data_IF_835589701938
#
_entry.id   IF_835589701938
#
_cell.length_a   1.000
_cell.length_b   1.000
_cell.length_c   1.000
_cell.angle_alpha   90.00
_cell.angle_beta   90.00
_cell.angle_gamma   90.00
#
_symmetry.space_group_name_H-M   'P 1'
#
loop_
_entity.id
_entity.type
_entity.pdbx_description
1 polymer ?
#
# COMPACT_ATOMS: atom_id res chain seq x y z
N UNK A 1 -10.83 -31.99 7.96
CA UNK A 1 -9.47 -32.33 8.57
C UNK A 1 -9.07 -32.12 7.24
N UNK A 2 -9.16 -33.07 6.08
CA UNK A 2 -8.25 -32.48 5.17
C UNK A 2 -8.31 -31.16 4.56
N UNK A 3 -9.13 -30.40 4.44
CA UNK A 3 -9.24 -29.31 3.82
C UNK A 3 -7.99 -28.43 4.55
N UNK A 4 -8.36 -28.36 6.18
CA UNK A 4 -7.28 -27.51 7.05
C UNK A 4 -6.02 -27.50 6.67
N UNK A 5 -5.44 -29.04 6.74
CA UNK A 5 -4.45 -29.41 6.26
C UNK A 5 -4.03 -29.15 5.12
N UNK A 6 -4.67 -28.85 3.97
CA UNK A 6 -4.14 -28.61 3.00
C UNK A 6 -3.93 -26.36 2.94
N UNK A 7 -4.97 -25.98 3.90
CA UNK A 7 -4.44 -24.57 4.27
C UNK A 7 -3.29 -24.57 4.66
N UNK A 8 -2.67 -25.20 5.86
CA UNK A 8 -2.08 -24.92 6.71
C UNK A 8 -0.63 -25.18 5.55
N UNK A 9 -0.22 -26.26 4.68
CA UNK A 9 0.83 -26.55 3.80
C UNK A 9 0.41 -25.36 3.15
N UNK A 10 -0.38 -24.57 2.37
CA UNK A 10 -0.03 -23.57 2.02
C UNK A 10 0.45 -22.81 2.53
N UNK A 11 -0.35 -22.25 3.49
CA UNK A 11 0.54 -21.23 4.48
C UNK A 11 2.26 -21.37 4.57
N UNK A 12 2.32 -22.60 4.88
CA UNK A 12 4.24 -23.08 5.35
C UNK A 12 4.43 -22.99 3.34
N UNK A 13 4.21 -23.60 2.53
CA UNK A 13 4.90 -23.05 1.29
C UNK A 13 5.04 -21.86 1.22
N UNK A 14 3.98 -21.14 1.49
CA UNK A 14 4.03 -19.73 1.40
C UNK A 14 5.29 -18.75 2.22
N UNK A 15 4.91 -19.04 3.29
CA UNK A 15 6.33 -18.55 4.37
C UNK A 15 7.36 -19.15 4.24
N UNK A 16 7.94 -19.93 3.47
CA UNK A 16 9.19 -20.55 3.54
C UNK A 16 10.04 -20.32 2.24
N UNK A 17 8.77 -20.35 1.54
CA UNK A 17 9.29 -19.67 -0.42
C UNK A 17 9.86 -18.01 0.10
N UNK A 18 8.77 -17.43 0.54
CA UNK A 18 8.94 -15.93 1.06
C UNK A 18 10.31 -15.33 1.82
N UNK A 19 10.34 -16.43 2.68
CA UNK A 19 11.65 -16.06 3.45
C UNK A 19 12.84 -16.43 2.48
N UNK A 20 12.87 -17.25 2.21
CA UNK A 20 13.81 -18.13 1.20
C UNK A 20 14.30 -16.83 0.03
N UNK A 21 12.64 -16.39 -0.99
CA UNK A 21 13.28 -15.45 -1.62
C UNK A 21 13.81 -14.00 -1.21
N UNK A 22 13.28 -13.88 0.13
CA UNK A 22 13.85 -12.42 0.61
C UNK A 22 15.36 -12.57 0.95
N UNK A 23 16.02 -13.57 1.73
CA UNK A 23 17.48 -13.64 1.90
C UNK A 23 18.02 -13.75 0.28
N UNK A 24 17.74 -14.12 -0.54
CA UNK A 24 17.99 -14.03 -2.02
C UNK A 24 18.41 -12.66 -1.97
N UNK A 25 17.06 -11.89 -1.90
CA UNK A 25 17.22 -10.48 -2.23
C UNK A 25 17.78 -9.63 -1.39
N UNK A 26 18.33 -10.08 -0.62
CA UNK A 26 18.56 -9.40 0.60
C UNK A 26 20.33 -9.54 0.53
N UNK A 27 20.64 -10.67 -0.18
CA UNK A 27 22.32 -10.49 -0.79
C UNK A 27 22.40 -9.50 -1.76
N UNK A 28 21.63 -9.89 -2.76
CA UNK A 28 21.58 -9.52 -4.05
C UNK A 28 21.60 -7.92 -3.98
N UNK A 29 21.17 -7.23 -2.66
CA UNK A 29 21.49 -5.47 -2.04
C UNK A 29 19.79 -5.24 -2.63
N UNK A 30 18.36 -5.89 -3.36
CA UNK A 30 17.45 -5.70 -3.71
C UNK A 30 16.36 -5.45 -2.52
N UNK A 31 15.26 -5.04 -2.63
CA UNK A 31 14.53 -4.98 -1.55
C UNK A 31 13.55 -6.37 -1.36
N UNK A 32 13.58 -6.88 -0.50
CA UNK A 32 13.07 -7.96 -0.11
C UNK A 32 11.68 -8.50 -0.92
N UNK A 33 10.69 -7.66 -0.74
CA UNK A 33 9.18 -7.40 -1.43
C UNK A 33 9.15 -7.25 -3.11
N UNK A 34 10.23 -7.59 -3.80
CA UNK A 34 10.59 -7.91 -4.89
C UNK A 34 9.97 -9.25 -5.22
N UNK A 35 10.94 -9.91 -4.15
CA UNK A 35 11.27 -11.74 -4.02
C UNK A 35 9.93 -12.54 -3.43
N UNK A 36 9.52 -11.85 -2.39
CA UNK A 36 8.25 -12.10 -2.00
C UNK A 36 7.14 -12.17 -2.92
N UNK A 37 6.95 -10.98 -4.10
CA UNK A 37 6.06 -10.64 -4.83
C UNK A 37 6.39 -11.71 -6.01
N UNK A 38 7.48 -12.21 -6.81
CA UNK A 38 8.21 -12.90 -7.87
C UNK A 38 7.95 -14.09 -7.18
N UNK A 39 7.67 -14.55 -5.70
CA UNK A 39 7.15 -15.94 -5.39
C UNK A 39 6.13 -16.39 -5.80
N UNK A 40 5.12 -15.52 -4.90
CA UNK A 40 3.70 -15.43 -5.52
C UNK A 40 3.20 -15.63 -6.98
N UNK A 41 4.00 -15.08 -7.96
CA UNK A 41 3.94 -15.11 -9.07
C UNK A 41 4.47 -16.40 -9.44
N UNK A 42 4.83 -17.00 -9.09
CA UNK A 42 5.82 -18.46 -9.50
C UNK A 42 4.75 -19.40 -9.07
N UNK A 43 4.57 -19.60 -7.76
CA UNK A 43 3.69 -20.70 -6.60
C UNK A 43 1.93 -20.38 -7.54
N UNK A 44 1.65 -19.36 -7.46
CA UNK A 44 0.19 -19.22 -7.51
C UNK A 44 -0.42 -19.64 -9.06
N UNK A 45 -1.75 -19.78 -8.82
CA UNK A 45 -2.76 -20.94 -9.59
C UNK A 45 -2.45 -20.58 -11.18
N UNK A 46 -1.85 -19.72 -11.74
CA UNK A 46 -1.67 -19.49 -13.30
C UNK A 46 -0.45 -19.74 -13.46
N UNK A 47 0.83 -20.33 -12.93
CA UNK A 47 2.17 -20.63 -13.26
C UNK A 47 2.04 -22.04 -12.86
N UNK A 48 3.22 -22.33 -11.71
CA UNK A 48 3.45 -23.95 -11.24
C UNK A 48 2.28 -24.48 -10.60
N UNK A 49 1.08 -23.82 -10.32
CA UNK A 49 -0.29 -24.31 -9.48
C UNK A 49 0.15 -25.49 -8.21
N UNK A 50 1.50 -24.69 -7.08
CA UNK A 50 1.65 -25.48 -6.22
C UNK A 50 0.91 -24.97 -5.15
N UNK A 51 0.06 -23.74 -5.59
CA UNK A 51 -1.12 -23.57 -3.99
C UNK A 51 -2.21 -23.41 -5.41
N UNK A 52 -3.57 -24.23 -4.87
CA UNK A 52 -4.61 -23.48 -5.71
C UNK A 52 -5.26 -22.50 -4.76
N UNK A 53 -4.83 -21.19 -4.96
CA UNK A 53 -5.49 -20.22 -4.58
C UNK A 53 -6.66 -20.28 -5.13
N UNK A 54 -7.92 -20.18 -4.70
CA UNK A 54 -9.13 -19.92 -5.48
C UNK A 54 -9.44 -18.97 -5.75
N UNK A 55 -8.85 -18.41 -6.99
CA UNK A 55 -9.23 -16.66 -7.22
C UNK A 55 -10.94 -16.22 -7.65
N UNK A 56 -11.79 -17.18 -8.38
CA UNK A 56 -12.16 -16.79 -8.66
C UNK A 56 -14.27 -17.79 -7.96
N UNK A 57 -14.06 -19.57 -8.17
CA UNK A 57 -15.06 -19.86 -8.51
C UNK A 57 -15.01 -21.51 -7.47
N UNK A 58 -14.20 -21.84 -6.56
CA UNK A 58 -14.44 -23.04 -5.72
C UNK A 58 -14.13 -22.65 -4.34
N UNK A 59 -15.07 -22.85 -3.02
CA UNK A 59 -15.36 -22.67 -1.81
C UNK A 59 -15.00 -21.57 -1.40
N UNK A 60 -15.82 -20.52 -1.12
CA UNK A 60 -15.92 -19.38 -0.24
C UNK A 60 -14.96 -19.22 1.17
N UNK A 61 -15.27 -20.14 1.49
CA UNK A 61 -14.47 -20.22 2.61
C UNK A 61 -12.74 -20.22 2.62
N UNK A 62 -12.61 -20.73 1.79
CA UNK A 62 -10.60 -21.22 1.44
C UNK A 62 -10.30 -20.13 1.03
N UNK A 63 -10.83 -19.16 -0.16
CA UNK A 63 -10.58 -17.89 -0.43
C UNK A 63 -10.11 -16.41 0.90
N UNK A 64 -11.14 -16.88 1.28
CA UNK A 64 -11.44 -15.88 2.72
C UNK A 64 -10.26 -15.66 4.01
N UNK A 65 -9.76 -17.18 4.00
CA UNK A 65 -8.56 -17.14 4.55
C UNK A 65 -7.17 -16.67 4.11
N UNK A 66 -7.05 -16.75 3.14
CA UNK A 66 -6.09 -16.37 2.45
C UNK A 66 -6.40 -14.75 2.13
N UNK A 67 -7.55 -14.07 1.94
CA UNK A 67 -7.75 -12.88 1.62
C UNK A 67 -7.37 -12.36 3.32
N UNK A 68 -7.77 -12.55 4.47
CA UNK A 68 -7.92 -12.64 5.59
C UNK A 68 -6.17 -12.17 6.29
N UNK A 69 -5.53 -13.63 5.57
CA UNK A 69 -4.12 -13.67 6.43
C UNK A 69 -3.05 -12.25 5.11
N UNK A 70 -3.72 -12.46 3.64
CA UNK A 70 -2.99 -11.10 2.98
C UNK A 70 -3.31 -9.51 4.23
N UNK A 71 -4.42 -9.81 4.52
CA UNK A 71 -5.28 -8.00 4.59
C UNK A 71 -4.24 -7.56 6.16
N UNK A 72 -4.65 -9.11 7.07
CA UNK A 72 -3.66 -9.04 8.22
C UNK A 72 -2.33 -8.11 8.14
N UNK A 73 -1.25 -9.15 7.37
CA UNK A 73 -0.10 -8.60 7.04
C UNK A 73 0.26 -7.50 6.40
N UNK A 74 -1.18 -6.86 5.67
CA UNK A 74 -0.87 -5.19 5.09
C UNK A 74 -1.22 -4.51 6.34
N UNK A 75 -2.13 -4.64 7.11
CA UNK A 75 -2.39 -3.96 8.22
C UNK A 75 -1.37 -3.67 9.30
N UNK A 76 -0.85 -4.97 9.22
CA UNK A 76 0.57 -4.98 10.14
C UNK A 76 1.51 -4.13 9.72
N UNK A 77 2.14 -4.50 8.48
CA UNK A 77 2.59 -3.55 7.71
C UNK A 77 2.95 -1.65 7.95
N UNK A 78 1.42 -1.40 7.42
CA UNK A 78 0.92 0.20 8.21
C UNK A 78 1.08 0.76 9.26
N UNK A 79 0.68 -0.42 10.57
CA UNK A 79 0.86 -0.14 11.87
C UNK A 79 2.42 0.14 12.03
N UNK A 80 3.27 -0.69 11.68
CA UNK A 80 4.19 -0.41 11.72
C UNK A 80 5.32 1.11 11.00
N UNK A 81 4.94 1.28 10.11
CA UNK A 81 4.74 2.50 9.13
C UNK A 81 4.61 3.58 9.95
N UNK A 82 3.35 3.73 10.28
CA UNK A 82 2.67 4.48 11.63
C UNK A 82 3.57 4.53 12.97
N UNK A 83 3.99 3.46 13.51
CA UNK A 83 4.83 3.11 14.54
C UNK A 83 5.95 4.04 14.49
N UNK A 84 6.83 4.42 13.36
CA UNK A 84 8.00 5.32 12.61
C UNK A 84 7.85 6.61 12.38
N UNK A 85 6.17 7.22 12.05
CA UNK A 85 6.03 8.45 11.60
C UNK A 85 5.02 8.72 12.80
N UNK A 86 6.21 10.06 12.97
CA UNK A 86 5.53 11.06 13.91
C UNK A 86 4.55 11.92 13.10
N UNK A 87 3.29 12.36 13.99
CA UNK A 87 1.78 12.93 13.66
C UNK A 87 2.79 14.55 13.22
N UNK A 88 3.67 15.33 14.07
CA UNK A 88 4.33 16.76 14.37
C UNK A 88 5.39 16.94 12.48
N UNK A 89 6.04 15.63 12.19
CA UNK A 89 6.66 15.49 11.04
C UNK A 89 6.07 15.19 9.48
N UNK A 90 4.05 14.69 9.84
CA UNK A 90 3.21 14.80 8.92
C UNK A 90 3.16 16.00 8.55
N UNK A 91 2.61 16.70 9.64
CA UNK A 91 1.46 18.13 9.71
C UNK A 91 2.92 19.19 8.96
N UNK A 92 4.35 19.08 9.33
CA UNK A 92 5.08 19.54 8.78
C UNK A 92 5.19 19.85 7.18
N UNK A 93 4.98 18.76 6.57
CA UNK A 93 4.63 18.48 4.26
C UNK A 93 3.66 18.25 4.23
N UNK A 94 2.33 18.38 5.22
CA UNK A 94 0.60 18.31 4.76
C UNK A 94 0.50 18.71 3.77
N UNK A 95 1.08 20.71 3.34
CA UNK A 95 0.55 20.86 2.03
C UNK A 95 1.11 20.79 1.09
N UNK A 96 2.35 20.28 0.74
CA UNK A 96 2.98 19.11 0.12
C UNK A 96 2.22 18.10 -0.26
N UNK A 97 2.48 17.10 0.83
CA UNK A 97 1.49 15.70 0.28
C UNK A 97 0.13 16.15 -0.08
N UNK A 98 -0.70 16.97 0.07
CA UNK A 98 -1.78 17.40 -0.48
C UNK A 98 -1.94 17.67 -1.23
N UNK A 99 -0.89 18.76 -2.14
CA UNK A 99 -0.56 18.64 -3.86
C UNK A 99 -0.07 17.25 -4.13
N UNK A 100 0.71 16.45 -3.80
CA UNK A 100 1.77 15.49 -4.55
C UNK A 100 -0.30 14.71 -4.83
N UNK A 101 -1.02 14.18 -3.64
CA UNK A 101 -2.31 13.27 -3.30
C UNK A 101 -3.33 13.93 -4.69
N UNK A 102 -3.44 15.67 -4.58
CA UNK A 102 -4.34 16.03 -5.86
C UNK A 102 -3.76 16.19 -7.00
N UNK A 103 -3.01 16.66 -7.48
CA UNK A 103 -2.35 16.23 -8.75
C UNK A 103 -1.87 14.83 -8.96
N UNK A 104 -1.54 14.29 -8.19
CA UNK A 104 -1.75 12.46 -8.55
C UNK A 104 -2.60 11.90 -8.81
N UNK A 105 -4.04 12.38 -8.34
CA UNK A 105 -5.33 12.05 -8.72
C UNK A 105 -5.99 12.52 -10.11
N UNK A 106 -5.70 13.55 -10.11
CA UNK A 106 -6.62 14.89 -10.85
C UNK A 106 -5.84 14.46 -12.67
N UNK A 107 -4.63 14.39 -12.47
CA UNK A 107 -3.58 13.94 -13.70
C UNK A 107 -4.06 12.59 -14.73
N UNK A 108 -3.39 11.62 -13.70
CA UNK A 108 -3.73 10.03 -13.90
C UNK A 108 -5.02 9.84 -14.43
N UNK A 109 -5.82 10.62 -13.50
CA UNK A 109 -7.64 10.14 -14.32
C UNK A 109 -8.05 10.64 -15.09
N UNK A 110 -7.51 12.39 -15.30
CA UNK A 110 -7.84 12.68 -16.96
C UNK A 110 -6.85 12.32 -18.00
N UNK A 111 -5.94 11.72 -17.99
CA UNK A 111 -4.95 10.74 -18.64
C UNK A 111 -5.91 9.47 -19.25
N UNK A 112 -5.87 8.62 -17.95
CA UNK A 112 -6.69 7.52 -18.68
C UNK A 112 -7.96 7.68 -19.19
N UNK A 113 -8.58 8.19 -19.03
CA UNK A 113 -10.19 8.75 -19.16
C UNK A 113 -10.15 9.36 -20.48
N UNK A 114 -9.44 10.06 -20.51
CA UNK A 114 -8.97 10.69 -22.31
C UNK A 114 -8.44 10.00 -23.34
N UNK A 115 -7.26 8.86 -22.54
CA UNK A 115 -7.21 7.90 -23.59
C UNK A 115 -8.21 6.88 -23.88
N UNK A 116 -8.79 6.41 -23.18
CA UNK A 116 -9.91 5.35 -23.52
C UNK A 116 -11.10 5.77 -23.83
N UNK A 117 -11.49 7.17 -24.05
CA UNK A 117 -12.34 7.65 -25.12
C UNK A 117 -11.83 8.07 -26.23
N UNK A 118 -10.46 8.46 -26.24
CA UNK A 118 -9.93 8.51 -27.64
C UNK A 118 -9.56 7.45 -28.37
N UNK A 119 -9.62 6.27 -27.59
CA UNK A 119 -9.41 4.94 -28.17
C UNK A 119 -10.51 4.36 -28.55
N UNK A 120 -11.70 5.11 -28.57
CA UNK A 120 -13.37 4.34 -28.91
C UNK A 120 -14.14 3.56 -27.86
N UNK A 121 -13.33 3.46 -26.57
CA UNK A 121 -14.25 2.75 -25.46
C UNK A 121 -15.45 3.72 -25.08
N UNK A 122 -16.34 3.03 -24.47
CA UNK A 122 -17.04 3.59 -24.13
C UNK A 122 -17.28 4.88 -22.74
N UNK A 123 -17.77 5.83 -22.14
CA UNK A 123 -17.78 6.62 -21.17
C UNK A 123 -17.54 6.22 -19.94
N UNK A 124 -18.40 5.04 -19.57
CA UNK A 124 -18.39 4.49 -17.90
C UNK A 124 -17.39 3.80 -17.96
N UNK A 125 -17.00 2.88 -18.92
CA UNK A 125 -15.53 2.36 -19.24
C UNK A 125 -14.41 2.95 -18.71
N UNK A 126 -14.46 3.96 -19.96
CA UNK A 126 -13.42 4.89 -19.11
C UNK A 126 -12.66 5.73 -17.92
N UNK A 127 -13.62 5.83 -17.64
CA UNK A 127 -13.57 6.50 -16.64
C UNK A 127 -13.55 5.43 -15.26
N UNK A 128 -14.19 4.36 -14.87
CA UNK A 128 -13.64 3.05 -14.43
C UNK A 128 -11.74 3.51 -14.70
N UNK A 129 -11.91 3.34 -15.49
CA UNK A 129 -10.09 3.05 -15.86
C UNK A 129 -9.61 4.30 -15.40
N UNK A 130 -9.67 5.46 -15.94
CA UNK A 130 -9.64 6.59 -15.13
C UNK A 130 -9.27 6.82 -13.36
N UNK A 131 -10.33 5.97 -12.90
CA UNK A 131 -10.52 5.68 -11.10
C UNK A 131 -9.28 4.65 -11.39
N UNK A 132 -8.80 3.81 -12.07
CA UNK A 132 -7.80 2.39 -11.21
C UNK A 132 -6.60 3.03 -11.52
N UNK A 133 -6.21 4.73 -12.51
CA UNK A 133 -5.41 5.26 -12.37
C UNK A 133 -4.70 5.86 -11.40
N UNK A 134 -5.97 6.26 -10.44
CA UNK A 134 -5.76 7.11 -9.67
C UNK A 134 -4.60 6.47 -8.15
N UNK A 135 -5.53 5.32 -7.66
CA UNK A 135 -5.21 4.87 -6.55
C UNK A 135 -3.86 4.33 -6.33
N UNK A 136 -2.90 4.16 -5.42
CA UNK A 136 -1.63 4.29 -5.16
C UNK A 136 -1.38 3.24 -3.95
N UNK A 137 -1.00 2.18 -4.29
CA UNK A 137 -0.91 1.03 -3.21
C UNK A 137 0.48 1.65 -2.62
N UNK A 138 0.05 2.11 -1.06
CA UNK A 138 0.87 2.75 -0.04
C UNK A 138 1.67 1.72 0.73
N UNK A 139 1.34 0.58 0.57
CA UNK A 139 2.11 -0.73 1.28
C UNK A 139 3.28 -0.80 0.38
N UNK A 140 3.67 -1.37 -0.78
CA UNK A 140 4.29 -1.34 -1.20
C UNK A 140 5.63 -0.30 -1.28
N UNK A 141 5.31 0.83 -1.50
CA UNK A 141 6.09 2.11 -1.46
C UNK A 141 6.80 2.23 0.08
N UNK A 142 5.67 2.07 0.91
CA UNK A 142 5.92 2.50 2.37
C UNK A 142 7.08 0.81 3.00
N UNK A 143 6.92 -0.35 2.74
CA UNK A 143 7.54 -1.63 2.89
C UNK A 143 8.88 -1.19 2.23
N UNK A 144 9.22 -0.72 0.78
CA UNK A 144 10.77 -0.42 0.11
C UNK A 144 11.63 0.69 1.16
N UNK A 145 10.17 1.51 1.35
CA UNK A 145 11.12 2.87 2.11
C UNK A 145 11.55 2.44 3.73
N UNK A 146 11.01 1.73 4.07
CA UNK A 146 11.16 0.58 5.26
C UNK A 146 12.39 0.00 5.35
N UNK A 147 12.45 -0.99 4.56
CA UNK A 147 13.63 -2.10 4.14
C UNK A 147 14.90 -1.30 3.57
N UNK A 148 14.64 -0.11 3.35
CA UNK A 148 15.67 0.86 2.94
C UNK A 148 15.91 1.97 4.10
N UNK A 149 15.27 1.75 5.14
CA UNK A 149 16.00 2.84 6.34
C UNK A 149 15.93 3.98 6.18
N UNK A 150 15.11 4.24 5.52
CA UNK A 150 14.80 6.00 4.63
C UNK A 150 13.06 6.45 5.04
N UNK A 151 11.90 6.03 6.25
CA UNK A 151 11.34 6.31 6.40
C UNK A 151 11.19 8.06 6.67
N UNK A 152 12.16 8.38 7.74
CA UNK A 152 12.51 9.56 8.43
C UNK A 152 12.84 10.62 7.32
N UNK A 153 13.02 9.85 6.39
CA UNK A 153 13.60 11.22 5.01
C UNK A 153 12.11 12.42 4.68
N UNK A 154 12.36 13.50 4.39
CA UNK A 154 11.44 14.04 3.67
C UNK A 154 10.39 13.31 2.75
N UNK A 155 11.37 13.07 1.90
CA UNK A 155 10.22 12.41 0.47
C UNK A 155 9.34 11.22 0.95
N UNK A 156 10.16 10.70 2.01
CA UNK A 156 8.99 9.31 2.47
C UNK A 156 7.79 10.34 3.38
N UNK A 157 7.74 10.71 3.78
CA UNK A 157 6.95 11.62 4.84
C UNK A 157 5.76 12.74 3.78
N UNK A 158 6.52 12.50 2.68
CA UNK A 158 5.68 13.32 1.92
C UNK A 158 4.74 12.49 1.04
N UNK A 159 5.57 11.01 0.90
CA UNK A 159 4.68 9.63 0.05
C UNK A 159 3.72 9.56 0.94
N UNK A 160 3.90 9.17 2.15
CA UNK A 160 2.74 8.54 3.29
C UNK A 160 2.17 9.31 3.20
N UNK A 161 2.07 10.57 3.79
CA UNK A 161 1.25 11.65 4.14
C UNK A 161 0.16 12.23 2.67
N UNK A 162 0.92 12.04 1.51
CA UNK A 162 0.09 12.41 0.05
C UNK A 162 -0.61 11.07 -0.10
N UNK A 163 -0.23 9.68 -0.08
CA UNK A 163 -0.78 8.11 0.33
C UNK A 163 -2.55 8.24 1.13
N UNK A 164 -2.15 9.20 2.21
CA UNK A 164 -3.68 9.06 3.01
C UNK A 164 -4.45 9.64 2.54
N UNK A 165 -4.19 10.72 1.74
CA UNK A 165 -4.76 11.74 1.51
C UNK A 165 -5.74 10.93 -0.14
N UNK A 166 -4.77 10.56 -0.79
CA UNK A 166 -5.21 9.74 -2.52
C UNK A 166 -6.04 8.67 -2.32
N UNK A 167 -5.89 7.57 -1.39
CA UNK A 167 -7.08 6.90 -0.54
C UNK A 167 -8.52 7.70 -0.75
N UNK A 168 -8.67 8.88 0.37
CA UNK A 168 -10.10 9.41 0.20
C UNK A 168 -10.30 9.67 -0.94
N UNK A 169 -9.17 10.31 -1.36
CA UNK A 169 -9.64 10.85 -3.23
C UNK A 169 -10.15 9.96 -4.09
N UNK A 170 -9.30 8.71 -4.17
CA UNK A 170 -10.22 7.86 -5.12
C UNK A 170 -11.05 6.94 -4.30
N UNK A 171 -11.41 6.77 -3.09
CA UNK A 171 -12.60 6.58 -2.62
C UNK A 171 -13.99 7.12 -3.17
N UNK A 172 -13.59 8.85 -2.82
CA UNK A 172 -14.38 9.71 -3.68
C UNK A 172 -15.26 9.46 -5.41
N UNK A 173 -13.67 9.67 -5.76
CA UNK A 173 -14.01 9.03 -7.50
C UNK A 173 -14.15 8.25 -7.55
N UNK A 174 -13.79 6.65 -6.96
CA UNK A 174 -14.79 5.44 -7.28
C UNK A 174 -16.63 5.70 -7.09
N UNK A 175 -16.65 6.75 -5.72
CA UNK A 175 -18.20 6.64 -5.41
C UNK A 175 -18.83 7.38 -6.55
N UNK A 176 -18.42 8.56 -7.09
CA UNK A 176 -18.41 9.37 -7.76
C UNK A 176 -18.97 8.63 -9.07
N UNK A 177 -17.71 7.39 -9.80
CA UNK A 177 -18.17 7.13 -11.17
C UNK A 177 -19.36 6.20 -11.00
N UNK A 178 -19.33 5.41 -9.62
CA UNK A 178 -20.18 4.43 -9.71
C UNK A 178 -21.69 4.43 -9.45
N UNK A 179 -21.76 6.47 -9.50
CA UNK A 179 -23.71 6.69 -9.59
C UNK A 179 -23.28 7.08 -10.89
N UNK A 180 -22.43 7.41 -11.68
CA UNK A 180 -22.99 7.66 -13.17
C UNK A 180 -23.53 6.26 -13.90
N UNK A 181 -24.59 6.44 -14.25
CA UNK A 181 -25.38 5.87 -15.12
C UNK A 181 -26.72 5.53 -13.83
N UNK A 182 -27.01 5.93 -12.66
CA UNK A 182 -28.10 5.65 -11.86
C UNK A 182 -29.06 7.02 -12.37
N UNK A 183 -30.23 7.23 -12.60
CA UNK A 183 -31.39 7.76 -12.93
C UNK A 183 -30.74 9.17 -12.16
N UNK A 184 -30.45 8.56 -10.70
CA UNK A 184 -30.58 10.60 -9.92
C UNK A 184 -29.59 11.02 -10.05
N UNK A 185 -27.95 10.40 -10.93
CA UNK A 185 -27.08 11.18 -11.61
C UNK A 185 -26.07 11.46 -10.18
N UNK A 186 -24.81 11.82 -9.95
CA UNK A 186 -23.88 11.73 -9.14
C UNK A 186 -24.83 12.80 -7.53
N UNK A 187 -25.07 12.11 -6.79
CA UNK A 187 -25.52 12.76 -5.32
C UNK A 187 -24.31 13.75 -4.52
N UNK A 188 -24.14 15.06 -4.88
CA UNK A 188 -22.97 15.85 -4.45
C UNK A 188 -23.16 15.65 -2.96
N UNK A 189 -24.27 15.87 -2.11
CA UNK A 189 -24.50 15.43 -0.84
C UNK A 189 -23.96 14.18 -0.20
N UNK A 190 -23.67 13.37 -1.05
CA UNK A 190 -23.29 11.66 -0.32
C UNK A 190 -21.56 12.03 -0.33
N UNK A 191 -21.22 12.53 -1.61
CA UNK A 191 -19.91 12.78 -1.49
C UNK A 191 -19.58 13.95 -0.74
N UNK A 192 -20.21 14.70 -0.34
CA UNK A 192 -19.35 15.73 0.86
C UNK A 192 -19.68 14.89 2.18
N UNK A 193 -20.50 14.05 2.29
CA UNK A 193 -20.77 13.45 3.71
C UNK A 193 -19.69 12.37 4.06
N UNK A 194 -19.31 11.92 2.88
CA UNK A 194 -18.16 10.38 2.67
C UNK A 194 -16.84 11.41 2.94
N UNK A 195 -16.55 12.23 1.95
CA UNK A 195 -15.26 12.82 2.50
C UNK A 195 -15.16 13.79 3.48
N UNK A 196 -16.20 14.51 4.08
CA UNK A 196 -16.15 15.45 5.75
C UNK A 196 -16.11 14.06 6.78
N UNK A 197 -16.85 12.50 6.83
CA UNK A 197 -16.45 11.74 7.83
C UNK A 197 -15.13 10.76 7.52
N UNK A 198 -14.67 11.29 6.11
CA UNK A 198 -13.40 10.40 6.04
C UNK A 198 -12.14 11.42 6.80
N UNK A 199 -11.95 12.45 6.68
CA UNK A 199 -11.30 13.75 6.76
C UNK A 199 -11.51 14.04 8.50
N UNK A 200 -12.76 13.78 9.21
CA UNK A 200 -12.91 13.74 10.26
C UNK A 200 -12.39 12.67 11.14
N UNK A 201 -12.33 11.22 10.87
CA UNK A 201 -11.46 10.27 11.34
C UNK A 201 -10.39 10.51 11.18
N UNK A 202 -9.59 10.93 10.31
CA UNK A 202 -8.22 10.81 10.31
C UNK A 202 -7.80 11.97 11.21
N UNK A 203 -8.35 13.04 11.22
CA UNK A 203 -8.45 14.07 11.80
C UNK A 203 -8.21 14.04 13.47
N UNK A 204 -9.90 13.27 13.55
CA UNK A 204 -9.99 13.04 15.11
C UNK A 204 -8.69 12.17 15.70
N UNK A 205 -8.48 10.98 15.16
CA UNK A 205 -7.54 9.79 15.27
C UNK A 205 -6.19 10.30 15.53
N UNK A 206 -5.91 11.05 14.65
CA UNK A 206 -4.79 11.92 14.66
C UNK A 206 -4.44 12.53 15.52
N UNK A 207 -5.51 13.82 15.87
CA UNK A 207 -5.38 14.55 16.70
C UNK A 207 -5.44 14.32 18.36
N UNK A 208 -6.74 13.60 18.05
CA UNK A 208 -7.18 13.50 19.79
C UNK A 208 -6.15 12.26 20.61
N UNK A 209 -6.44 11.28 19.33
CA UNK A 209 -5.83 9.83 19.86
C UNK A 209 -4.48 9.84 20.23
N UNK A 210 -3.91 10.56 19.18
CA UNK A 210 -1.91 11.08 20.21
C UNK A 210 -2.22 11.42 20.94
N UNK A 211 -2.84 12.65 21.58
CA UNK A 211 -2.74 13.01 22.60
C UNK A 211 -3.51 12.28 24.12
N UNK A 212 -4.64 11.38 23.55
CA UNK A 212 -4.96 9.88 24.82
C UNK A 212 -3.79 9.39 24.86
N UNK A 213 -3.46 8.56 23.81
CA UNK A 213 -2.72 7.81 24.02
C UNK A 213 -0.33 7.91 24.87
N UNK A 214 -0.27 9.63 24.67
CA UNK A 214 0.36 10.23 25.21
C UNK A 214 0.31 10.38 26.55
N UNK A 215 -0.79 11.05 26.90
CA UNK A 215 -1.04 11.01 28.77
C UNK A 215 -1.41 9.74 28.90
N UNK A 216 -1.71 8.51 28.42
CA UNK A 216 -1.85 7.28 29.08
C UNK A 216 -1.02 6.34 28.82
N UNK A 217 0.00 6.51 28.33
CA UNK A 217 0.79 5.64 27.88
C UNK A 217 1.66 4.78 29.28
N UNK A 218 1.97 5.85 30.10
CA UNK A 218 2.02 5.48 31.78
C UNK A 218 1.28 4.47 32.16
N UNK A 219 0.66 4.63 32.28
CA UNK A 219 -0.77 3.52 32.71
C UNK A 219 -0.86 2.32 32.07
N UNK A 220 -0.15 2.21 30.73
CA UNK A 220 -0.17 1.15 30.00
C UNK A 220 0.42 -0.02 30.67
N UNK A 221 2.11 0.18 31.73
CA UNK A 221 2.76 -0.70 32.31
C UNK A 221 2.38 -0.93 33.44
N UNK A 222 1.15 -0.32 34.14
CA UNK A 222 0.29 -0.93 35.21
C UNK A 222 -0.57 -1.81 35.10
N UNK A 223 -0.55 -2.03 33.81
CA UNK A 223 -2.04 -3.36 33.61
C UNK A 223 -1.15 -4.87 33.59
N UNK A 224 -1.77 -5.64 34.44
CA UNK A 224 -1.22 -7.02 34.84
C UNK A 224 -1.32 -7.85 33.73
N UNK A 225 -1.66 -7.38 32.57
CA UNK A 225 -2.27 -8.82 31.35
C UNK A 225 -0.36 -8.33 30.78
N UNK A 226 0.22 -9.79 30.38
CA UNK A 226 1.08 -10.14 29.88
C UNK A 226 1.23 -9.58 28.69
N UNK A 227 2.26 -9.05 28.03
CA UNK A 227 2.30 -8.23 27.20
C UNK A 227 1.67 -6.86 27.23
N UNK A 228 1.05 -6.45 28.20
CA UNK A 228 -0.23 -5.16 28.00
C UNK A 228 0.28 -4.11 26.77
N UNK A 229 1.30 -3.64 26.49
CA UNK A 229 1.73 -2.38 25.72
C UNK A 229 1.48 -3.12 24.25
N UNK A 230 1.79 -4.23 24.28
CA UNK A 230 1.51 -4.89 22.75
C UNK A 230 0.40 -5.26 22.54
N UNK A 231 -0.57 -5.80 23.47
CA UNK A 231 -1.62 -6.34 23.34
C UNK A 231 -2.70 -4.83 23.15
N UNK A 232 -2.54 -3.80 23.92
CA UNK A 232 -3.27 -2.46 23.95
C UNK A 232 -2.82 -2.23 22.09
N UNK A 233 -1.49 -2.00 22.11
CA UNK A 233 -1.20 -1.14 20.64
C UNK A 233 -1.83 -2.37 19.06
N UNK A 234 -1.82 -3.44 19.70
CA UNK A 234 -2.70 -4.43 18.63
C UNK A 234 -4.22 -4.24 18.63
N UNK A 235 -4.68 -4.34 19.55
CA UNK A 235 -6.08 -3.96 19.68
C UNK A 235 -6.68 -2.22 19.17
N UNK A 236 -5.91 -1.39 19.16
CA UNK A 236 -5.79 -0.17 18.50
C UNK A 236 -5.41 -0.65 17.04
N UNK A 237 -4.55 -1.18 16.34
CA UNK A 237 -4.75 -1.43 15.62
C UNK A 237 -5.77 -2.25 14.31
N UNK A 238 -6.20 -3.34 15.10
CA UNK A 238 -8.04 -4.02 14.94
C UNK A 238 -8.51 -2.98 15.01
N UNK A 239 -8.73 -2.05 16.53
CA UNK A 239 -9.90 -1.48 15.89
C UNK A 239 -10.27 -0.28 15.00
N UNK A 240 -9.24 0.66 15.07
CA UNK A 240 -8.86 1.24 14.24
C UNK A 240 -9.15 0.87 12.50
N UNK A 241 -8.48 -0.23 12.42
CA UNK A 241 -8.84 -0.72 10.94
C UNK A 241 -10.33 -0.82 10.54
N UNK A 242 -10.79 -1.66 11.46
CA UNK A 242 -12.20 -1.89 11.30
C UNK A 242 -13.16 -0.79 11.61
N UNK A 243 -12.71 0.06 12.08
CA UNK A 243 -14.00 1.67 12.41
C UNK A 243 -13.05 1.96 10.70
N UNK A 244 -12.48 2.15 10.47
CA UNK A 244 -11.86 2.58 8.74
C UNK A 244 -12.71 2.45 7.59
N UNK A 245 -12.33 0.85 8.17
CA UNK A 245 -13.37 -0.26 7.08
C UNK A 245 -14.76 0.11 7.26
N UNK A 246 -15.17 0.12 8.06
CA UNK A 246 -17.31 0.74 8.44
C UNK A 246 -17.36 2.13 8.04
N UNK A 247 -16.72 2.95 8.25
CA UNK A 247 -16.50 4.11 7.36
C UNK A 247 -15.82 4.41 5.82
N UNK A 248 -16.15 2.85 5.33
CA UNK A 248 -15.82 2.73 3.97
C UNK A 248 -14.43 3.46 3.08
N UNK A 249 -13.49 3.29 4.27
CA UNK A 249 -12.05 3.73 4.11
C UNK A 249 -11.26 2.28 4.01
N UNK A 250 -10.26 2.56 3.78
CA UNK A 250 -9.02 1.26 3.77
C UNK A 250 -8.86 0.91 4.83
N UNK A 251 -9.05 -0.43 5.51
CA UNK A 251 -8.58 -1.02 6.79
C UNK A 251 -6.84 -0.26 7.34
N UNK A 252 -5.65 -0.50 6.23
CA UNK A 252 -4.89 0.51 6.38
C UNK A 252 -4.41 1.68 6.97
N UNK A 253 -5.93 2.74 6.73
CA UNK A 253 -5.58 3.92 7.24
C UNK A 253 -5.41 3.70 8.80
N UNK A 254 -6.29 2.94 9.11
CA UNK A 254 -6.73 2.84 10.36
C UNK A 254 -5.28 2.17 11.28
N UNK A 255 -5.38 0.92 10.69
CA UNK A 255 -3.82 1.18 11.10
C UNK A 255 -2.11 1.84 11.30
N UNK A 256 -2.13 2.40 10.11
CA UNK A 256 -1.34 3.33 10.10
C UNK A 256 -1.66 4.82 11.31
N UNK A 257 -2.56 5.01 11.09
CA UNK A 257 -2.83 5.75 12.55
C UNK A 257 -2.88 5.51 13.35
N UNK A 258 -2.94 4.38 14.06
CA UNK A 258 -2.90 3.64 15.20
C UNK A 258 -1.17 3.81 15.60
N UNK A 259 -0.49 2.74 14.66
CA UNK A 259 0.97 3.13 14.97
C UNK A 259 1.41 4.15 15.13
N UNK A 260 0.73 5.83 14.44
CA UNK A 260 1.05 6.90 14.16
C UNK A 260 0.52 7.30 15.87
N UNK A 261 -0.50 7.01 16.30
CA UNK A 261 -0.73 7.10 17.92
C UNK A 261 0.64 6.94 18.97
N UNK A 262 0.94 5.65 19.03
CA UNK A 262 1.91 4.77 19.61
C UNK A 262 3.41 5.21 19.41
N UNK A 263 3.56 6.26 18.07
CA UNK A 263 4.65 6.68 17.78
C UNK A 263 5.48 7.18 18.63
N UNK A 264 4.99 8.15 19.24
CA UNK A 264 5.55 8.59 20.62
C UNK A 264 6.61 8.47 21.85
N UNK A 265 5.36 6.89 22.01
CA UNK A 265 5.79 5.99 22.84
C UNK A 265 6.54 4.49 22.86
N UNK A 266 6.52 4.86 21.63
CA UNK A 266 7.42 3.65 20.92
C UNK A 266 8.30 2.41 21.51
N UNK A 267 9.32 3.82 21.99
CA UNK A 267 10.29 3.62 22.21
C UNK A 267 10.23 3.06 24.17
N UNK A 268 9.79 3.97 24.35
CA UNK A 268 9.67 3.38 25.75
C UNK A 268 8.94 2.43 26.40
N UNK A 269 8.09 1.88 25.55
CA UNK A 269 7.11 0.72 25.75
C UNK A 269 7.53 -0.24 24.48
N UNK A 270 8.89 -0.56 24.03
CA UNK A 270 9.32 -1.17 23.15
C UNK A 270 8.48 -1.72 22.25
N UNK A 271 7.57 -1.21 21.72
CA UNK A 271 6.71 -1.79 21.17
C UNK A 271 7.05 -2.13 19.56
N UNK A 272 7.94 -1.75 18.73
CA UNK A 272 8.60 -2.12 18.02
C UNK A 272 8.83 -3.78 18.04
N UNK A 273 9.78 -3.43 18.74
CA UNK A 273 10.21 -5.12 19.37
C UNK A 273 9.51 -6.31 19.34
N UNK A 274 8.80 -5.78 20.36
CA UNK A 274 7.87 -6.64 20.64
C UNK A 274 6.60 -7.32 19.26
N UNK A 275 6.33 -6.11 18.44
CA UNK A 275 5.78 -6.85 17.34
C UNK A 275 6.32 -7.09 16.27
N UNK A 276 8.10 -7.16 16.17
CA UNK A 276 8.39 -7.51 15.07
C UNK A 276 7.95 -9.02 14.44
N UNK A 277 8.19 -9.91 15.83
CA UNK A 277 8.05 -11.60 15.13
C UNK A 277 6.52 -11.70 14.78
N UNK A 278 5.31 -10.85 15.01
CA UNK A 278 4.11 -11.07 14.08
C UNK A 278 4.59 -10.22 12.95
N UNK A 279 5.45 -9.15 12.70
CA UNK A 279 5.37 -8.20 11.34
C UNK A 279 6.13 -9.40 10.31
N UNK A 280 7.60 -9.95 10.90
CA UNK A 280 8.21 -10.72 10.32
C UNK A 280 7.24 -11.82 9.39
N UNK A 281 6.16 -11.89 10.20
CA UNK A 281 5.20 -14.03 10.25
C UNK A 281 4.29 -13.30 9.50
N UNK A 282 3.22 -12.10 9.82
CA UNK A 282 2.25 -11.96 8.59
C UNK A 282 2.36 -11.63 7.29
N UNK A 283 3.61 -10.26 7.54
CA UNK A 283 3.70 -9.55 6.46
C UNK A 283 4.05 -9.86 5.09
N UNK A 284 5.25 -11.24 4.97
CA UNK A 284 5.18 -12.06 3.74
C UNK A 284 3.71 -12.69 3.23
N UNK A 285 2.87 -12.57 3.63
CA UNK A 285 1.23 -13.45 3.00
C UNK A 285 1.13 -12.14 1.98
N UNK A 286 1.45 -10.90 2.44
CA UNK A 286 0.41 -9.82 1.77
C UNK A 286 0.96 -9.97 0.14
N UNK A 287 2.57 -9.95 0.09
CA UNK A 287 3.16 -9.55 -0.82
C UNK A 287 3.09 -11.25 -1.91
N UNK A 288 3.03 -12.30 -1.57
CA UNK A 288 2.91 -13.80 -2.05
C UNK A 288 1.84 -13.50 -2.72
N UNK A 289 0.72 -13.28 -1.69
CA UNK A 289 -0.68 -13.46 -2.13
C UNK A 289 -1.45 -12.70 -3.01
N UNK A 290 -0.67 -11.33 -3.20
CA UNK A 290 -1.11 -10.77 -4.27
C UNK A 290 0.00 -10.89 -5.54
N UNK A 291 1.41 -11.37 -5.88
CA UNK A 291 1.76 -11.83 -6.60
C UNK A 291 1.04 -12.91 -7.09
N UNK A 292 0.31 -13.82 -6.17
CA UNK A 292 -0.53 -15.24 -6.75
C UNK A 292 -1.68 -14.93 -7.41
N UNK A 293 -2.35 -13.69 -7.62
CA UNK A 293 -3.32 -13.14 -8.52
C UNK A 293 -2.84 -12.88 -9.49
N UNK A 294 -2.06 -12.85 -9.44
CA UNK A 294 -1.39 -12.99 -11.44
C UNK A 294 -1.92 -13.96 -12.42
N UNK A 295 -2.73 -13.47 -13.50
CA UNK A 295 -3.16 -14.42 -14.23
C UNK A 295 -2.55 -14.50 -15.40
N UNK A 296 -1.26 -14.91 -15.53
CA UNK A 296 -0.16 -15.30 -16.93
C UNK A 296 -1.25 -15.40 -18.38
N UNK A 297 -2.30 -15.73 -18.46
CA UNK A 297 -2.75 -16.59 -19.33
C UNK A 297 -3.70 -15.55 -19.57
N UNK A 298 -4.54 -14.51 -19.32
CA UNK A 298 -4.54 -13.24 -19.95
C UNK A 298 -4.02 -12.45 -21.10
N UNK A 299 -3.19 -12.68 -21.12
CA UNK A 299 -2.06 -12.39 -21.56
C UNK A 299 -1.71 -12.77 -23.29
N UNK A 300 -2.51 -13.85 -23.61
CA UNK A 300 -2.66 -14.69 -24.54
C UNK A 300 -2.83 -13.98 -25.96
N UNK A 301 -3.82 -12.98 -25.55
CA UNK A 301 -4.53 -11.95 -27.03
C UNK A 301 -3.40 -10.66 -27.42
N UNK A 302 -3.15 -10.21 -28.68
CA UNK A 302 -2.01 -9.52 -28.82
C UNK A 302 -2.96 -7.75 -28.67
N UNK A 303 -4.10 -7.85 -28.90
CA UNK A 303 -5.37 -6.51 -28.38
C UNK A 303 -4.97 -6.24 -27.05
N UNK A 304 -5.34 -7.43 -26.35
CA UNK A 304 -4.87 -6.96 -24.42
C UNK A 304 -3.29 -6.45 -24.41
N UNK A 305 -2.60 -7.29 -25.05
CA UNK A 305 -1.16 -6.36 -24.50
C UNK A 305 -0.72 -5.27 -24.53
N UNK A 306 -1.66 -4.69 -25.86
CA UNK A 306 -1.39 -3.25 -26.55
C UNK A 306 -2.36 -2.35 -25.53
N UNK A 307 -3.52 -2.38 -24.95
CA UNK A 307 -4.18 -2.14 -24.10
C UNK A 307 -3.44 -2.02 -22.66
N UNK A 308 -3.18 -2.84 -22.17
CA UNK A 308 -1.91 -3.33 -20.77
C UNK A 308 -0.62 -2.27 -21.09
N UNK A 309 -0.27 -2.19 -22.04
CA UNK A 309 1.24 -1.64 -22.31
C UNK A 309 0.73 -0.09 -21.88
N UNK A 310 -0.33 0.25 -22.91
CA UNK A 310 -0.44 1.68 -22.70
C UNK A 310 -1.27 2.30 -21.47
N UNK A 311 -2.32 1.58 -21.43
CA UNK A 311 -2.52 1.94 -19.36
C UNK A 311 -1.54 1.70 -18.47
N UNK A 312 -0.33 1.28 -18.48
CA UNK A 312 0.42 1.03 -17.74
C UNK A 312 1.24 2.09 -17.43
N UNK A 313 1.62 2.55 -19.13
CA UNK A 313 2.39 3.61 -19.30
C UNK A 313 2.44 5.01 -19.08
N UNK A 314 0.98 5.46 -18.92
CA UNK A 314 -0.23 5.99 -18.74
C UNK A 314 0.00 6.37 -17.05
N UNK A 315 0.02 5.25 -16.17
CA UNK A 315 -0.18 5.12 -14.93
C UNK A 315 0.84 5.62 -14.25
N UNK A 316 2.19 5.26 -15.15
CA UNK A 316 3.59 5.61 -14.24
C UNK A 316 4.24 7.04 -14.81
N UNK A 317 3.59 7.30 -16.26
CA UNK A 317 3.71 8.92 -16.73
C UNK A 317 3.02 9.61 -15.81
N UNK A 318 1.90 9.72 -15.89
CA UNK A 318 0.88 10.32 -15.51
C UNK A 318 1.28 10.79 -13.54
N UNK A 319 1.86 9.34 -13.10
CA UNK A 319 2.28 9.90 -11.69
C UNK A 319 3.17 10.73 -11.47
N UNK A 320 4.46 9.97 -11.99
CA UNK A 320 5.82 10.77 -12.31
C UNK A 320 5.91 12.16 -12.58
N UNK A 321 4.84 12.42 -13.66
CA UNK A 321 4.69 14.02 -13.36
C UNK A 321 3.99 14.83 -12.77
N UNK A 322 2.42 14.21 -12.37
CA UNK A 322 1.85 14.81 -11.64
C UNK A 322 2.97 14.94 -10.29
N UNK A 323 3.38 13.74 -9.10
CA UNK A 323 3.84 13.80 -8.09
C UNK A 323 5.14 14.25 -7.99
N UNK A 324 6.01 14.48 -9.12
CA UNK A 324 7.49 14.53 -9.27
C UNK A 324 7.02 16.49 -9.36
N UNK A 325 6.49 16.98 -10.37
CA UNK A 325 6.19 18.35 -10.56
C UNK A 325 5.52 19.16 -8.91
N UNK A 326 4.84 18.49 -8.42
CA UNK A 326 4.25 18.98 -6.90
C UNK A 326 5.94 18.59 -5.94
N UNK A 327 6.61 18.22 -5.83
CA UNK A 327 7.88 18.11 -5.57
C UNK A 327 8.93 19.38 -6.04
N UNK A 328 8.80 20.32 -6.83
CA UNK A 328 9.65 21.42 -7.47
C UNK A 328 9.81 22.34 -6.13
N UNK A 329 11.13 22.50 -6.25
CA UNK A 329 12.24 23.91 -5.17
C UNK A 329 12.65 22.48 -4.04
N UNK A 330 12.40 20.81 -4.61
CA UNK A 330 12.97 20.18 -3.84
C UNK A 330 14.37 19.61 -4.17
N UNK A 331 14.51 19.78 -5.56
CA UNK A 331 15.52 19.09 -6.45
C UNK A 331 15.11 18.21 -6.95
N UNK A 332 15.65 17.64 -7.99
CA UNK A 332 15.51 16.52 -9.31
C UNK A 332 15.45 15.22 -8.93
N UNK A 333 16.24 15.15 -7.71
CA UNK A 333 16.23 13.95 -7.15
C UNK A 333 14.45 13.27 -6.47
N UNK A 334 14.90 14.55 -5.57
CA UNK A 334 13.46 14.50 -4.62
C UNK A 334 12.19 14.45 -5.11
N UNK A 335 12.00 14.87 -6.45
CA UNK A 335 11.12 15.23 -7.63
C UNK A 335 10.55 13.93 -8.02
N UNK A 336 12.25 13.12 -8.40
CA UNK A 336 12.28 12.01 -9.02
C UNK A 336 11.21 10.55 -7.90
N UNK A 337 11.88 10.56 -6.90
CA UNK A 337 11.78 9.77 -5.56
C UNK A 337 9.80 9.88 -5.33
N UNK A 338 9.60 11.26 -5.33
CA UNK A 338 8.23 11.49 -5.00
C UNK A 338 7.22 10.70 -6.25
N UNK A 339 7.95 11.18 -7.20
CA UNK A 339 7.13 10.56 -8.10
C UNK A 339 6.98 9.18 -8.51
N UNK A 340 8.15 8.45 -8.47
CA UNK A 340 8.05 6.82 -8.45
C UNK A 340 7.43 6.37 -7.02
N UNK A 341 7.64 6.65 -5.97
CA UNK A 341 7.34 6.54 -4.95
C UNK A 341 5.41 6.39 -4.65
N UNK A 342 4.91 7.08 -5.58
CA UNK A 342 3.52 7.59 -6.04
C UNK A 342 3.24 6.40 -7.23
N UNK A 343 3.94 5.67 -8.02
CA UNK A 343 3.54 4.92 -8.76
C UNK A 343 2.95 3.48 -8.75
N UNK A 344 3.14 2.81 -7.87
CA UNK A 344 2.29 1.54 -7.40
C UNK A 344 1.21 1.43 -7.27
N UNK A 345 0.45 0.71 -7.77
CA UNK A 345 -0.97 0.01 -7.84
C UNK A 345 -1.39 -1.40 -7.17
N UNK A 346 -2.12 -1.61 -6.13
CA UNK A 346 -1.94 -2.69 -5.58
C UNK A 346 -3.37 -3.05 -5.35
N UNK A 347 -3.99 -3.15 -4.52
CA UNK A 347 -5.19 -3.66 -3.95
C UNK A 347 -6.67 -2.83 -4.66
N UNK A 348 -6.26 -1.29 -3.96
CA UNK A 348 -7.62 -0.70 -5.00
C UNK A 348 -7.70 -1.01 -6.42
N UNK A 349 -6.67 -0.70 -7.05
CA UNK A 349 -6.69 -1.21 -8.06
C UNK A 349 -7.39 -2.15 -8.54
N UNK A 350 -6.86 -3.19 -7.79
CA UNK A 350 -8.04 -4.63 -8.21
C UNK A 350 -9.75 -4.65 -7.37
N UNK A 351 -9.91 -3.79 -6.86
CA UNK A 351 -11.34 -3.30 -6.04
C UNK A 351 -11.77 -2.29 -7.14
N UNK A 352 -11.17 -1.47 -7.52
CA UNK A 352 -11.85 -0.91 -8.98
C UNK A 352 -11.93 -1.74 -10.19
N UNK A 353 -11.28 -2.70 -10.40
CA UNK A 353 -11.19 -3.38 -11.75
C UNK A 353 -12.34 -4.32 -11.32
N UNK A 354 -12.58 -4.82 -10.03
CA UNK A 354 -13.53 -6.04 -9.70
C UNK A 354 -14.77 -5.87 -9.90
N UNK A 355 -15.03 -4.59 -8.93
CA UNK A 355 -16.17 -3.39 -9.23
C UNK A 355 -17.18 -2.85 -10.88
N UNK A 356 -15.63 -2.62 -11.33
CA UNK A 356 -16.05 -2.21 -12.47
C UNK A 356 -16.46 -3.55 -13.51
N UNK A 357 -15.98 -4.55 -13.06
CA UNK A 357 -16.25 -5.62 -13.94
C UNK A 357 -17.79 -6.36 -13.35
N UNK A 358 -17.73 -6.54 -11.99
CA UNK A 358 -19.20 -6.93 -11.76
C UNK A 358 -20.84 -6.56 -11.68
N UNK A 359 -20.35 -4.76 -12.88
CA UNK A 359 -21.22 -4.08 -12.98
C UNK A 359 -21.39 -4.59 -14.20
N UNK A 360 -20.77 -4.96 -14.92
CA UNK A 360 -20.66 -5.06 -16.58
C UNK A 360 -20.22 -3.76 -17.41
N UNK A 361 -19.52 -2.90 -16.02
CA UNK A 361 -19.59 -1.41 -16.86
C UNK A 361 -18.04 -1.07 -17.68
N UNK A 362 -17.14 -2.57 -17.66
CA UNK A 362 -15.70 -2.64 -18.46
C UNK A 362 -15.38 -4.60 -18.67
N UNK A 363 -14.99 -4.25 -19.75
CA UNK A 363 -14.93 -5.88 -20.23
C UNK A 363 -13.91 -6.67 -19.85
N UNK A 364 -13.59 -7.66 -19.74
CA UNK A 364 -12.41 -8.93 -19.63
C UNK A 364 -11.15 -8.65 -19.85
N UNK A 365 -10.88 -7.97 -21.14
CA UNK A 365 -9.65 -7.16 -21.87
C UNK A 365 -9.19 -5.79 -20.73
N UNK A 366 -10.36 -4.92 -20.75
CA UNK A 366 -9.74 -4.28 -19.92
C UNK A 366 -9.61 -4.09 -18.39
N UNK A 367 -10.07 -5.18 -17.63
CA UNK A 367 -10.09 -5.79 -16.75
C UNK A 367 -8.61 -6.18 -16.22
N UNK A 368 -8.33 -7.41 -16.92
CA UNK A 368 -6.97 -7.75 -17.60
C UNK A 368 -5.93 -6.90 -17.61
N UNK A 369 -6.16 -5.83 -18.33
CA UNK A 369 -4.93 -4.73 -18.22
C UNK A 369 -5.24 -4.14 -17.54
N UNK A 370 -6.07 -3.65 -16.39
CA UNK A 370 -6.20 -3.36 -14.97
C UNK A 370 -4.89 -3.69 -14.12
N UNK A 371 -5.26 -5.12 -14.19
CA UNK A 371 -4.70 -6.16 -12.95
C UNK A 371 -3.02 -6.41 -13.88
N UNK A 372 -2.74 -5.96 -14.99
CA UNK A 372 -1.33 -6.04 -15.50
C UNK A 372 -0.69 -4.58 -15.16
N UNK A 373 -1.25 -3.69 -15.12
CA UNK A 373 -0.87 -2.20 -14.84
C UNK A 373 -0.13 -2.40 -13.27
N UNK A 374 -1.21 -2.73 -12.46
CA UNK A 374 -1.14 -2.66 -10.89
C UNK A 374 0.36 -3.68 -11.20
N UNK A 375 0.23 -4.92 -11.66
CA UNK A 375 1.26 -5.86 -11.11
C UNK A 375 2.73 -5.63 -11.60
N UNK A 376 2.60 -4.70 -13.20
CA UNK A 376 3.80 -4.47 -13.67
C UNK A 376 4.48 -2.85 -12.67
N UNK A 377 3.34 -2.04 -12.58
CA UNK A 377 4.00 -0.81 -11.44
C UNK A 377 4.64 -1.14 -9.94
N UNK A 378 3.85 -2.57 -9.64
CA UNK A 378 4.51 -3.10 -8.02
C UNK A 378 5.66 -3.82 -8.12
N UNK A 379 6.23 -4.44 -9.75
CA UNK A 379 7.42 -4.80 -9.76
C UNK A 379 8.27 -3.98 -10.21
N UNK A 380 8.03 -2.60 -11.04
CA UNK A 380 9.52 -1.91 -11.60
C UNK A 380 9.31 -0.62 -10.38
N UNK A 381 9.02 -0.17 -9.35
CA UNK A 381 8.91 0.50 -8.54
C UNK A 381 10.22 0.68 -7.27
N UNK A 382 9.86 -1.38 -6.93
CA UNK A 382 11.10 -1.69 -5.97
C UNK A 382 12.39 -0.66 -6.02
N UNK A 383 12.88 -1.77 -7.50
CA UNK A 383 14.56 -1.60 -7.99
C UNK A 383 14.70 0.09 -8.18
N UNK A 384 13.60 0.84 -8.87
CA UNK A 384 14.06 2.16 -9.33
C UNK A 384 14.21 3.12 -8.10
N UNK A 385 13.24 2.88 -6.87
CA UNK A 385 13.24 3.71 -5.69
C UNK A 385 14.65 3.15 -5.06
N UNK A 386 14.94 1.80 -4.86
CA UNK A 386 16.45 1.55 -4.10
C UNK A 386 17.33 2.24 -4.95
N UNK A 387 17.44 2.18 -6.24
CA UNK A 387 18.58 3.18 -6.87
C UNK A 387 18.58 4.43 -6.91
N UNK A 388 17.59 4.75 -6.94
CA UNK A 388 17.70 6.63 -6.54
C UNK A 388 17.97 6.74 -5.02
N UNK A 389 17.21 5.76 -3.81
CA UNK A 389 17.99 5.96 -2.28
C UNK A 389 19.46 5.50 -2.55
N UNK A 390 19.75 4.49 -3.31
CA UNK A 390 21.41 4.01 -3.11
C UNK A 390 22.88 4.57 -3.11
N UNK A 391 22.65 6.08 -3.79
CA UNK A 391 23.70 6.86 -3.44
C UNK A 391 23.93 7.44 -2.29
N UNK A 392 22.66 7.07 -1.28
CA UNK A 392 23.27 7.45 0.25
C UNK A 392 24.08 6.74 1.21
N UNK A 393 23.91 5.82 0.89
CA UNK A 393 24.49 4.19 1.50
C UNK A 393 26.24 4.85 1.60
N UNK A 394 26.81 5.57 1.10
CA UNK A 394 27.82 5.71 1.01
C UNK A 394 28.53 6.49 1.99
N UNK A 395 27.44 7.74 2.64
CA UNK A 395 27.86 8.45 3.39
C UNK A 395 27.29 8.71 4.79
N UNK A 396 26.73 7.13 5.14
CA UNK A 396 26.13 7.29 6.44
C UNK A 396 26.98 6.01 7.28
N UNK A 397 27.63 5.17 6.34
CA UNK A 397 28.78 4.25 6.86
C UNK A 397 29.77 4.20 7.20
N UNK A 398 30.09 5.16 7.83
CA UNK A 398 31.28 5.65 8.66
C UNK A 398 30.88 5.33 10.45
N UNK A 399 31.51 4.32 10.37
CA UNK A 399 31.03 4.28 12.46
C UNK A 399 32.41 4.92 12.47
N UNK A 400 32.17 6.38 13.97
CA UNK A 400 32.79 7.04 14.27
C UNK A 400 33.69 5.65 14.96
N UNK A 401 34.81 5.56 14.26
CA UNK A 401 36.43 5.21 15.07
C UNK A 401 37.31 6.20 15.69
N UNK A 402 36.74 6.68 16.66
CA UNK A 402 37.54 7.69 17.61
C UNK A 402 36.93 7.95 19.34
N UNK A 403 37.33 6.83 19.36
CA UNK A 403 37.17 6.68 21.11
C UNK A 403 37.83 5.51 21.75
N UNK A 404 39.01 5.09 20.42
CA UNK A 404 39.83 3.85 21.69
C UNK A 404 41.17 4.10 21.81
N UNK A 405 41.86 5.81 21.94
CA UNK A 405 42.97 6.13 21.75
C UNK A 405 43.54 7.02 22.81
N UNK A 406 42.44 7.24 23.89
CA UNK A 406 42.65 7.67 24.99
C UNK A 406 42.40 6.90 26.64
N UNK A 407 42.38 5.51 26.57
CA UNK A 407 42.35 4.44 27.69
C UNK A 407 43.66 3.76 27.55
N UNK A 408 45.17 4.32 27.02
CA UNK A 408 46.29 3.93 27.12
C UNK A 408 47.68 4.87 27.14
N UNK A 409 47.28 5.64 28.33
CA UNK A 409 48.60 6.43 28.78
C UNK A 409 48.43 6.67 30.56
#
# INVERSE_FOLDING_TARGET
>A
MEETAGVLLDLFIIFVLAKAAAEVFQRLRQPTVIGELLVGVAIGSHALRLIDVPLVDSHEGLSLVYEVMAELGLVVLLFFVGLETRLDDLLRVGRRSLTVAVLGVVLPFALGAAFMVLAGHPRTESLFVGVALVATSVGITARVLRDLGVLASREARIILGAAVADDILALLALTAVTQIGRESGVDAGELIVTGAVAVAFVAFTALVGTRAVRRYSLHLERLQISQAPLAVALALMLGLSAAASELGLAGIIGAFLAGMMLAESREQLQLERRAQPIYEFLVPFFFVLTGAKVDLGAFSGGGTIGLALAITSLAIVGKLVACGAAGYGLGKRSMLILGVGMVPRGEIGFVVASVALSRGAVGADVYSSVVFMSIATTLIVPPVLSALYGGRRGQTGKPERAGRAAAAS
#
